data_IF_786889485359
#
_entry.id   IF_786889485359
#
_cell.length_a   1.000
_cell.length_b   1.000
_cell.length_c   1.000
_cell.angle_alpha   90.00
_cell.angle_beta   90.00
_cell.angle_gamma   90.00
#
_symmetry.space_group_name_H-M   'P 1'
#
loop_
_entity.id
_entity.type
_entity.pdbx_description
1 polymer ?
#
# COMPACT_ATOMS: atom_id res chain seq x y z
N UNK A 1 -8.33 -56.05 54.39
CA UNK A 1 -9.34 -55.41 53.43
C UNK A 1 -7.79 -54.69 52.51
N UNK A 2 -7.51 -55.08 51.15
CA UNK A 2 -6.92 -55.52 50.10
C UNK A 2 -7.28 -54.06 49.03
N UNK A 3 -7.27 -53.01 49.13
CA UNK A 3 -7.07 -51.72 47.54
C UNK A 3 -6.44 -51.97 46.85
N UNK A 4 -7.32 -52.30 45.86
CA UNK A 4 -7.17 -52.24 44.24
C UNK A 4 -7.45 -50.72 43.43
N UNK A 5 -5.71 -50.30 43.71
CA UNK A 5 -6.00 -49.23 42.68
C UNK A 5 -6.10 -49.77 41.31
N UNK A 6 -6.80 -49.16 40.48
CA UNK A 6 -6.77 -49.39 39.27
C UNK A 6 -6.04 -48.26 38.05
N UNK A 7 -4.71 -48.42 37.79
CA UNK A 7 -4.62 -47.35 36.90
C UNK A 7 -4.68 -48.11 35.53
N UNK A 8 -5.28 -47.72 34.66
CA UNK A 8 -5.76 -48.16 33.32
C UNK A 8 -4.19 -47.82 32.51
N UNK A 9 -3.77 -48.93 31.75
CA UNK A 9 -2.95 -49.04 30.95
C UNK A 9 -3.52 -48.65 29.49
N UNK A 10 -3.39 -47.50 29.11
CA UNK A 10 -4.05 -47.16 27.89
C UNK A 10 -3.13 -47.31 26.77
N UNK A 11 -4.51 -48.69 26.06
CA UNK A 11 -3.47 -49.07 24.25
C UNK A 11 -2.60 -48.10 23.47
N UNK A 12 -1.54 -48.09 22.87
CA UNK A 12 -1.39 -47.27 22.16
C UNK A 12 -1.71 -47.40 20.64
N UNK A 13 -2.06 -48.59 20.61
CA UNK A 13 -2.92 -48.75 19.01
C UNK A 13 -4.26 -48.50 18.89
N UNK A 14 -5.51 -48.13 20.10
CA UNK A 14 -6.42 -47.10 20.17
C UNK A 14 -6.53 -46.10 20.19
N UNK A 15 -5.36 -45.24 20.48
CA UNK A 15 -5.06 -43.88 20.09
C UNK A 15 -5.01 -44.00 19.14
N UNK A 16 -3.99 -44.24 18.32
CA UNK A 16 -3.05 -43.87 17.19
C UNK A 16 -4.56 -44.38 15.88
N UNK A 17 -5.65 -45.34 15.71
CA UNK A 17 -6.79 -45.57 15.44
C UNK A 17 -7.49 -44.38 15.56
N UNK A 18 -7.91 -43.64 16.58
CA UNK A 18 -8.83 -42.86 17.30
C UNK A 18 -7.98 -41.69 16.28
N UNK A 19 -6.41 -41.25 16.72
CA UNK A 19 -6.11 -39.95 16.06
C UNK A 19 -6.34 -40.26 14.06
N UNK A 20 -6.12 -40.99 13.55
CA UNK A 20 -6.34 -41.34 12.12
C UNK A 20 -7.48 -40.99 11.88
N UNK A 21 -8.75 -41.66 12.37
CA UNK A 21 -9.86 -41.29 11.94
C UNK A 21 -10.58 -40.07 12.29
N UNK A 22 -9.64 -39.09 13.62
CA UNK A 22 -9.77 -37.83 13.68
C UNK A 22 -9.46 -36.90 13.20
N UNK A 23 -8.47 -37.36 12.28
CA UNK A 23 -7.63 -36.65 10.77
C UNK A 23 -8.12 -36.91 9.30
N UNK A 24 -8.67 -38.19 9.10
CA UNK A 24 -9.27 -38.56 8.59
C UNK A 24 -11.21 -37.42 8.29
N UNK A 25 -11.56 -37.36 9.69
CA UNK A 25 -12.91 -37.13 9.63
C UNK A 25 -12.64 -35.25 9.20
N UNK A 26 -11.72 -34.64 9.91
CA UNK A 26 -11.23 -33.27 9.50
C UNK A 26 -10.99 -33.36 8.47
N UNK A 27 -10.35 -34.17 7.61
CA UNK A 27 -9.84 -33.57 6.13
C UNK A 27 -11.36 -34.05 5.33
N UNK A 28 -12.27 -34.67 5.38
CA UNK A 28 -13.56 -34.79 4.84
C UNK A 28 -14.51 -33.48 4.98
N UNK A 29 -14.29 -33.16 6.12
CA UNK A 29 -14.64 -31.71 6.81
C UNK A 29 -14.05 -30.18 5.80
N UNK A 30 -13.10 -30.39 6.09
CA UNK A 30 -12.18 -29.43 5.20
C UNK A 30 -12.19 -29.67 3.31
N UNK A 31 -12.73 -30.95 2.85
CA UNK A 31 -12.89 -31.19 1.64
C UNK A 31 -14.24 -30.47 1.33
N UNK A 32 -15.41 -30.77 1.95
CA UNK A 32 -16.43 -30.43 2.12
C UNK A 32 -16.67 -28.87 1.76
N UNK A 33 -15.75 -28.43 3.10
CA UNK A 33 -15.66 -26.99 3.16
C UNK A 33 -15.02 -26.33 2.15
N UNK A 34 -14.32 -26.54 1.05
CA UNK A 34 -13.49 -26.55 -0.07
C UNK A 34 -14.19 -26.66 -1.37
N UNK A 35 -15.38 -27.48 -0.83
CA UNK A 35 -16.40 -27.58 -2.12
C UNK A 35 -17.75 -26.88 -2.30
N UNK A 36 -18.33 -26.92 -0.37
CA UNK A 36 -19.83 -26.03 -0.64
C UNK A 36 -19.92 -24.56 -0.34
N UNK A 37 -18.69 -24.04 0.12
CA UNK A 37 -18.62 -22.99 0.47
C UNK A 37 -17.88 -21.95 -0.23
N UNK A 38 -19.20 -20.48 -1.06
CA UNK A 38 -18.26 -19.97 -2.33
C UNK A 38 -17.05 -18.98 -1.66
N UNK A 39 -15.94 -18.92 -3.02
CA UNK A 39 -15.16 -18.48 -2.80
C UNK A 39 -15.71 -16.71 -2.54
N UNK A 40 -15.16 -16.20 -1.78
CA UNK A 40 -14.98 -14.38 -1.27
C UNK A 40 -14.47 -13.35 -2.46
N UNK A 41 -14.48 -14.54 -3.61
CA UNK A 41 -13.82 -13.19 -4.96
C UNK A 41 -14.38 -14.20 -6.29
N UNK A 42 -14.31 -13.36 -7.40
CA UNK A 42 -14.64 -14.28 -8.23
C UNK A 42 -13.48 -13.68 -9.03
N UNK A 43 -12.61 -14.75 -9.39
CA UNK A 43 -11.35 -13.64 -10.06
C UNK A 43 -11.46 -14.07 -11.53
N UNK A 44 -10.33 -13.14 -12.00
CA UNK A 44 -10.34 -13.51 -13.59
C UNK A 44 -8.72 -13.93 -14.02
N UNK A 45 -8.46 -14.61 -14.83
CA UNK A 45 -7.28 -14.73 -15.36
C UNK A 45 -6.57 -13.61 -15.92
N UNK A 46 -5.16 -13.05 -15.30
CA UNK A 46 -4.26 -12.24 -15.68
C UNK A 46 -3.04 -12.54 -16.15
N UNK A 47 -2.59 -11.98 -17.34
CA UNK A 47 -1.23 -12.31 -17.62
C UNK A 47 -0.36 -11.63 -17.12
N UNK A 48 0.49 -12.11 -16.57
CA UNK A 48 1.38 -11.39 -15.60
C UNK A 48 3.02 -11.53 -16.53
N UNK A 49 3.40 -10.12 -16.83
CA UNK A 49 4.53 -10.24 -17.64
C UNK A 49 5.89 -10.61 -16.27
N UNK A 50 6.91 -10.78 -17.22
CA UNK A 50 7.94 -11.35 -16.14
C UNK A 50 8.89 -10.01 -16.00
N UNK A 51 9.43 -10.15 -14.71
CA UNK A 51 10.16 -9.30 -14.12
C UNK A 51 11.25 -8.79 -14.64
N UNK A 52 11.56 -7.06 -14.55
CA UNK A 52 13.34 -6.61 -15.02
C UNK A 52 14.24 -7.36 -13.97
N UNK A 53 15.21 -7.65 -14.38
CA UNK A 53 16.00 -7.99 -13.84
C UNK A 53 16.99 -7.25 -12.75
N UNK A 54 17.23 -7.94 -11.24
CA UNK A 54 18.05 -6.90 -10.76
C UNK A 54 19.58 -6.70 -11.12
N UNK A 55 19.40 -5.70 -12.29
CA UNK A 55 20.77 -5.60 -12.87
C UNK A 55 20.86 -3.81 -13.86
N UNK A 56 21.95 -3.53 -13.76
CA UNK A 56 22.19 -2.30 -13.95
C UNK A 56 21.86 -1.09 -13.19
N UNK A 57 20.94 -0.32 -13.00
CA UNK A 57 19.70 0.54 -12.78
C UNK A 57 19.22 0.39 -11.26
N UNK A 58 18.89 -1.16 -11.53
CA UNK A 58 18.10 -2.12 -10.54
C UNK A 58 19.42 -3.10 -9.88
N UNK A 59 20.43 -2.97 -9.72
CA UNK A 59 21.37 -3.89 -9.06
C UNK A 59 21.30 -3.71 -7.45
N UNK A 60 21.24 -4.99 -7.00
CA UNK A 60 20.91 -5.14 -5.70
C UNK A 60 22.00 -4.55 -4.93
N UNK A 61 22.07 -4.06 -4.08
CA UNK A 61 22.55 -3.10 -2.89
C UNK A 61 22.07 -2.83 -1.06
N UNK A 62 22.93 -2.38 -0.75
CA UNK A 62 22.57 -2.23 0.97
C UNK A 62 21.95 -0.89 1.46
N UNK A 63 21.97 0.21 0.68
CA UNK A 63 22.07 1.75 0.64
C UNK A 63 21.25 2.10 2.10
N UNK A 64 19.67 1.29 1.87
CA UNK A 64 19.00 1.96 2.69
C UNK A 64 19.04 1.09 4.32
N UNK A 65 19.70 0.92 4.57
CA UNK A 65 20.40 0.27 6.08
C UNK A 65 21.22 1.14 6.45
N UNK A 66 21.65 2.61 5.90
CA UNK A 66 22.40 3.67 6.55
C UNK A 66 21.26 4.40 6.58
N UNK A 67 19.53 4.61 6.57
CA UNK A 67 18.67 5.29 6.93
C UNK A 67 18.89 5.67 8.80
N UNK A 68 19.02 6.82 9.05
CA UNK A 68 18.07 6.92 10.37
C UNK A 68 17.39 6.51 10.30
N UNK A 69 16.67 6.21 11.60
CA UNK A 69 15.53 5.39 12.01
C UNK A 69 15.19 6.56 13.03
N UNK A 70 13.86 7.38 12.82
CA UNK A 70 12.93 8.00 13.67
C UNK A 70 11.81 7.46 14.40
N UNK A 71 11.88 6.51 15.12
CA UNK A 71 11.50 5.91 15.93
C UNK A 71 9.89 6.79 16.54
N UNK A 72 8.60 5.81 16.05
CA UNK A 72 7.41 6.02 16.73
C UNK A 72 7.22 6.19 18.34
N UNK A 73 6.00 6.61 18.57
CA UNK A 73 6.00 5.97 20.62
C UNK A 73 5.83 4.70 20.29
N UNK A 74 5.88 4.42 21.96
CA UNK A 74 5.76 2.80 21.68
C UNK A 74 4.16 1.95 21.93
N UNK A 75 3.77 1.20 21.27
CA UNK A 75 2.95 0.87 20.66
C UNK A 75 2.35 1.65 19.16
N UNK A 76 2.76 2.60 18.36
CA UNK A 76 2.51 3.14 17.27
C UNK A 76 2.91 2.19 16.08
N UNK A 77 2.42 1.52 14.89
CA UNK A 77 2.86 1.30 13.56
C UNK A 77 2.57 2.04 12.89
N UNK A 78 2.84 1.73 11.32
CA UNK A 78 2.68 2.04 10.27
C UNK A 78 2.42 3.86 9.91
N UNK A 79 3.47 4.48 9.94
CA UNK A 79 4.03 5.66 9.26
C UNK A 79 3.65 5.77 7.90
N UNK A 80 2.66 5.54 7.13
CA UNK A 80 2.62 4.93 5.94
C UNK A 80 2.86 6.30 5.08
N UNK A 81 2.67 7.37 5.19
CA UNK A 81 3.49 8.59 4.70
C UNK A 81 3.87 9.04 5.50
N UNK A 82 4.77 10.35 4.77
CA UNK A 82 5.33 11.17 5.36
C UNK A 82 4.75 12.83 4.99
N UNK A 83 4.34 13.44 5.92
CA UNK A 83 4.02 15.27 5.28
C UNK A 83 5.52 15.87 5.93
N UNK A 84 5.72 16.75 5.66
CA UNK A 84 6.47 17.99 5.81
C UNK A 84 6.14 19.11 6.13
N UNK A 85 6.51 20.07 7.10
CA UNK A 85 5.52 21.66 7.15
C UNK A 85 6.90 22.26 6.94
N UNK A 86 7.00 23.61 6.58
CA UNK A 86 7.85 24.42 6.78
C UNK A 86 8.83 25.05 7.73
N UNK A 87 8.22 24.58 8.49
CA UNK A 87 8.80 24.73 9.84
C UNK A 87 9.94 23.24 10.23
N UNK A 88 9.96 22.38 9.53
CA UNK A 88 10.32 21.01 9.60
C UNK A 88 9.90 19.61 10.41
N UNK A 89 8.48 19.97 10.88
CA UNK A 89 7.83 18.87 11.63
C UNK A 89 7.36 18.28 10.46
N UNK A 90 7.76 16.88 10.82
CA UNK A 90 7.00 15.45 10.25
C UNK A 90 5.73 15.29 10.74
N UNK A 91 4.68 14.61 9.93
CA UNK A 91 3.57 14.65 10.32
C UNK A 91 3.48 13.11 9.55
N UNK A 92 2.56 12.12 9.83
CA UNK A 92 2.63 10.63 9.78
C UNK A 92 1.28 10.11 9.99
N UNK A 93 0.49 9.35 9.68
CA UNK A 93 -0.41 8.42 9.87
C UNK A 93 -0.06 7.20 10.10
N UNK A 94 -0.85 6.97 11.37
CA UNK A 94 -0.43 5.41 12.02
C UNK A 94 -1.42 4.69 11.68
N UNK A 95 -1.28 3.07 12.19
CA UNK A 95 -2.23 2.16 12.06
C UNK A 95 -3.69 1.86 12.58
N UNK A 96 -3.45 2.84 13.83
CA UNK A 96 -4.99 3.25 14.92
C UNK A 96 -5.83 4.49 14.23
N UNK A 97 -5.36 4.82 13.15
CA UNK A 97 -6.05 6.07 12.50
C UNK A 97 -5.34 7.77 13.19
N UNK A 98 -4.70 7.58 14.18
CA UNK A 98 -4.26 8.81 14.29
C UNK A 98 -3.07 9.81 13.56
N UNK A 99 -3.43 10.72 13.77
CA UNK A 99 -2.37 11.83 12.81
C UNK A 99 -1.47 12.28 13.93
N UNK A 100 -0.23 12.11 13.50
CA UNK A 100 0.96 12.22 14.60
C UNK A 100 1.81 13.30 14.09
N UNK A 101 2.11 14.27 15.09
CA UNK A 101 3.34 15.22 14.21
C UNK A 101 4.47 15.18 15.40
N UNK A 102 6.14 15.41 14.83
CA UNK A 102 7.25 15.85 15.62
C UNK A 102 7.76 16.57 14.83
N UNK A 103 7.79 17.95 16.13
CA UNK A 103 8.78 19.00 15.56
C UNK A 103 9.78 18.63 15.55
N UNK A 104 10.90 19.49 14.94
CA UNK A 104 12.21 19.46 15.24
C UNK A 104 12.62 19.24 16.68
N UNK A 105 13.69 18.99 17.60
CA UNK A 105 13.99 18.68 19.20
C UNK A 105 12.85 18.24 19.96
N UNK A 106 11.64 17.94 18.94
CA UNK A 106 10.22 18.12 20.20
C UNK A 106 10.55 16.35 19.93
N UNK A 107 9.18 15.83 21.09
CA UNK A 107 8.84 14.82 20.95
C UNK A 107 7.58 14.60 20.18
N UNK A 108 6.90 13.15 19.84
CA UNK A 108 5.94 12.91 19.41
C UNK A 108 4.64 13.16 19.70
N UNK A 109 3.30 14.05 19.63
CA UNK A 109 2.21 14.04 19.77
C UNK A 109 1.21 13.58 19.00
N UNK A 110 0.00 13.14 19.37
CA UNK A 110 -1.40 12.95 18.49
C UNK A 110 -1.81 14.56 18.53
N UNK A 111 -1.93 14.53 17.16
CA UNK A 111 -3.01 15.86 16.57
C UNK A 111 -4.16 15.38 16.72
N UNK A 112 -5.10 14.17 16.25
CA UNK A 112 -5.95 14.14 16.29
C UNK A 112 -6.07 12.65 15.70
N UNK A 113 -7.57 11.78 15.65
CA UNK A 113 -7.97 10.49 14.89
C UNK A 113 -9.16 10.46 14.33
N UNK A 114 -8.44 10.38 13.12
CA UNK A 114 -9.88 10.06 11.74
C UNK A 114 -10.88 9.20 12.19
N UNK A 115 -10.38 7.90 13.27
CA UNK A 115 -11.39 6.71 13.43
C UNK A 115 -11.06 5.96 12.25
N UNK A 116 -10.19 6.05 10.76
CA UNK A 116 -10.12 5.37 10.04
C UNK A 116 -8.23 5.04 9.78
N UNK A 117 -7.66 4.89 8.46
CA UNK A 117 -6.70 4.68 8.20
C UNK A 117 -6.11 5.88 7.25
N UNK A 118 -5.42 6.94 7.91
CA UNK A 118 -4.70 7.56 7.29
C UNK A 118 -3.67 7.40 6.43
N UNK A 119 -3.30 7.29 5.15
CA UNK A 119 -2.16 6.38 4.22
C UNK A 119 -1.55 7.69 3.66
N UNK A 120 -1.92 8.31 2.42
CA UNK A 120 -1.28 9.68 2.00
C UNK A 120 -1.75 10.80 2.62
N UNK A 121 -0.59 11.94 2.41
CA UNK A 121 -0.79 12.94 3.39
C UNK A 121 0.01 14.15 2.50
N UNK A 122 -0.35 15.38 2.70
CA UNK A 122 -0.14 16.21 1.56
C UNK A 122 -0.15 17.55 2.17
N UNK A 123 0.51 18.51 2.54
CA UNK A 123 0.22 20.25 3.07
C UNK A 123 -0.71 21.07 1.48
N UNK A 124 -1.35 21.50 1.28
CA UNK A 124 -1.95 22.54 0.54
C UNK A 124 -1.89 24.27 0.94
N UNK A 125 -1.44 24.91 0.18
CA UNK A 125 -1.23 26.66 -0.03
C UNK A 125 -1.48 27.54 1.60
N UNK A 126 -2.93 26.51 2.11
CA UNK A 126 -3.32 26.99 3.42
C UNK A 126 -2.40 26.52 4.55
N UNK A 127 -1.79 25.27 4.45
CA UNK A 127 -1.43 24.72 5.29
C UNK A 127 -2.27 23.66 6.27
N UNK A 128 -3.30 23.53 5.60
CA UNK A 128 -4.47 22.60 5.44
C UNK A 128 -3.76 21.12 5.64
N UNK A 129 -3.29 19.97 6.12
CA UNK A 129 -3.21 18.50 5.91
C UNK A 129 -4.61 18.15 5.45
N UNK A 130 -4.41 17.70 4.13
CA UNK A 130 -4.93 17.02 3.13
C UNK A 130 -4.28 15.47 3.55
N UNK A 131 -5.45 14.50 3.70
CA UNK A 131 -5.37 13.43 4.04
C UNK A 131 -6.18 12.19 3.33
N UNK A 132 -5.38 11.59 2.58
CA UNK A 132 -6.09 10.53 2.05
C UNK A 132 -6.23 9.65 3.05
N UNK A 133 -7.53 9.41 3.31
CA UNK A 133 -7.71 8.31 4.69
C UNK A 133 -8.40 7.04 3.67
N UNK A 134 -8.18 5.68 4.00
CA UNK A 134 -8.75 4.62 3.44
C UNK A 134 -9.68 4.10 4.06
N UNK A 135 -10.12 4.69 4.49
CA UNK A 135 -11.31 4.25 5.01
C UNK A 135 -12.53 5.55 5.52
N UNK A 136 -12.17 6.63 5.70
CA UNK A 136 -13.15 8.05 5.35
C UNK A 136 -13.05 8.64 4.19
N UNK A 137 -12.51 8.39 3.28
CA UNK A 137 -12.31 9.52 1.83
C UNK A 137 -10.90 10.13 2.01
N UNK A 138 -11.33 11.17 1.47
CA UNK A 138 -10.44 12.69 1.29
C UNK A 138 -11.08 13.32 2.34
N UNK A 139 -9.86 13.53 3.15
CA UNK A 139 -10.04 14.86 4.46
C UNK A 139 -9.28 15.95 4.10
N UNK A 140 -9.80 16.67 5.13
CA UNK A 140 -8.45 17.88 5.30
C UNK A 140 -8.45 18.27 6.65
N UNK A 141 -7.18 18.44 7.19
CA UNK A 141 -7.34 19.30 8.68
C UNK A 141 -6.44 20.16 8.89
N UNK A 142 -7.63 21.18 9.50
CA UNK A 142 -6.33 22.95 9.30
C UNK A 142 -5.54 22.64 10.44
N UNK A 143 -4.53 24.24 10.39
CA UNK A 143 -3.84 24.18 11.01
C UNK A 143 -4.11 24.60 12.93
N UNK A 144 -5.47 24.39 12.89
CA UNK A 144 -6.36 24.71 14.24
C UNK A 144 -6.79 23.20 14.85
N UNK A 145 -6.53 22.04 14.02
CA UNK A 145 -6.99 21.01 14.30
C UNK A 145 -8.20 20.63 13.81
N UNK A 146 -9.03 20.90 12.90
CA UNK A 146 -10.54 21.02 12.42
C UNK A 146 -10.45 19.57 11.30
N UNK A 147 -10.81 19.11 11.48
CA UNK A 147 -11.02 17.44 10.64
C UNK A 147 -12.59 18.06 9.80
N UNK A 148 -12.11 18.52 8.43
CA UNK A 148 -13.14 18.30 7.51
C UNK A 148 -13.41 16.95 6.19
N UNK A 149 -14.40 15.94 6.34
CA UNK A 149 -14.71 15.60 4.94
C UNK A 149 -14.48 16.46 3.82
N UNK A 150 -14.01 16.15 2.61
CA UNK A 150 -13.97 16.56 1.21
C UNK A 150 -14.92 15.81 0.48
N UNK A 151 -14.40 14.67 0.00
CA UNK A 151 -15.02 13.33 -0.63
C UNK A 151 -15.16 12.05 0.26
N UNK A 152 -15.74 11.31 -0.21
CA UNK A 152 -16.21 10.09 0.68
C UNK A 152 -17.17 9.52 -0.12
N UNK A 153 -17.91 9.80 -1.38
CA UNK A 153 -18.63 9.35 -2.24
C UNK A 153 -18.26 9.50 -3.93
N UNK A 154 -18.78 8.66 -4.99
CA UNK A 154 -18.39 9.37 -6.12
C UNK A 154 -19.82 8.48 -6.80
N UNK A 155 -20.94 9.53 -7.32
CA UNK A 155 -22.08 8.86 -7.87
C UNK A 155 -22.74 7.75 -7.18
N UNK A 156 -22.82 8.44 -6.07
CA UNK A 156 -23.84 7.55 -4.88
C UNK A 156 -23.19 6.42 -4.36
N UNK A 157 -22.30 5.69 -4.56
CA UNK A 157 -21.24 4.68 -4.32
C UNK A 157 -19.93 5.29 -3.29
N UNK A 158 -19.93 4.55 -1.89
CA UNK A 158 -18.63 5.15 -1.17
C UNK A 158 -17.69 4.47 -1.71
N UNK A 159 -16.36 5.84 -1.90
CA UNK A 159 -14.97 5.27 -2.27
C UNK A 159 -14.10 4.34 -1.25
N UNK A 160 -13.67 3.66 -1.86
CA UNK A 160 -13.53 2.29 -1.19
C UNK A 160 -12.02 2.42 -0.51
N UNK A 161 -10.74 2.57 -0.77
CA UNK A 161 -9.35 2.73 -0.18
C UNK A 161 -9.13 3.86 -1.04
N UNK A 162 -8.88 5.09 0.09
CA UNK A 162 -8.32 6.12 -0.86
C UNK A 162 -7.43 6.53 -0.40
N UNK A 163 -6.17 5.92 -0.86
CA UNK A 163 -4.80 6.10 -0.64
C UNK A 163 -3.74 6.95 -0.57
N UNK A 164 -3.09 7.73 -1.37
CA UNK A 164 -2.50 8.35 -1.54
C UNK A 164 -2.82 10.21 -2.40
N UNK A 165 -2.29 10.68 -1.92
CA UNK A 165 -2.76 12.01 -2.13
C UNK A 165 -1.64 13.22 -3.07
N UNK A 166 -1.68 13.96 -3.94
CA UNK A 166 -0.63 14.66 -4.54
C UNK A 166 -1.75 16.18 -4.74
N UNK A 167 -0.92 17.61 -4.60
CA UNK A 167 -1.93 19.02 -4.99
C UNK A 167 -1.08 19.58 -6.05
N UNK A 168 -1.82 20.04 -7.55
CA UNK A 168 -1.61 20.65 -8.44
C UNK A 168 -1.32 21.92 -7.88
N UNK A 169 -0.74 22.99 -8.50
CA UNK A 169 -0.29 24.19 -8.45
C UNK A 169 -1.59 25.39 -8.31
N UNK A 170 -2.64 24.77 -8.51
CA UNK A 170 -3.89 25.43 -8.85
C UNK A 170 -4.56 25.30 -7.54
N UNK A 171 -4.48 24.47 -6.98
CA UNK A 171 -4.90 23.40 -5.70
C UNK A 171 -5.86 22.21 -5.84
N UNK A 172 -5.77 22.08 -7.11
CA UNK A 172 -6.31 20.91 -7.53
C UNK A 172 -5.66 19.61 -6.70
N UNK A 173 -6.53 19.14 -5.95
CA UNK A 173 -6.11 17.68 -5.21
C UNK A 173 -6.24 16.40 -5.81
N UNK A 174 -5.72 15.72 -6.51
CA UNK A 174 -5.88 14.73 -7.21
C UNK A 174 -5.22 13.38 -5.87
N UNK A 175 -5.85 12.38 -6.38
CA UNK A 175 -5.73 11.50 -5.37
C UNK A 175 -6.57 10.01 -5.63
N UNK A 176 -5.50 9.49 -4.78
CA UNK A 176 -6.11 7.79 -5.89
C UNK A 176 -7.27 7.23 -5.10
N UNK A 177 -8.12 6.25 -5.32
CA UNK A 177 -8.86 5.01 -4.72
C UNK A 177 -8.51 3.96 -5.25
N UNK A 178 -7.81 3.14 -4.31
CA UNK A 178 -6.91 1.68 -4.54
C UNK A 178 -7.46 1.00 -5.02
N UNK A 179 -9.04 1.09 -4.53
CA UNK A 179 -9.82 -0.50 -4.50
C UNK A 179 -11.17 0.50 -4.31
N UNK A 180 -12.38 -0.26 -5.40
CA UNK A 180 -13.61 0.29 -4.87
C UNK A 180 -14.31 -0.71 -4.70
N UNK A 181 -13.59 -2.02 -4.39
CA UNK A 181 -14.19 -3.51 -4.44
C UNK A 181 -13.84 -3.99 -2.88
N UNK A 182 -12.47 -3.94 -2.36
CA UNK A 182 -12.42 -4.88 -1.04
C UNK A 182 -11.73 -3.42 -0.51
N UNK A 183 -12.17 -3.83 1.03
CA UNK A 183 -11.60 -2.86 1.88
C UNK A 183 -10.46 -3.14 2.04
N UNK A 184 -9.03 -2.34 2.97
CA UNK A 184 -8.02 -2.37 3.44
C UNK A 184 -7.40 -3.98 3.57
N UNK A 185 -8.26 -4.04 4.97
CA UNK A 185 -8.35 -5.44 5.53
C UNK A 185 -8.38 -7.19 4.93
N UNK A 186 -8.89 -6.76 3.51
CA UNK A 186 -9.41 -7.48 2.69
C UNK A 186 -8.98 -7.37 0.99
N UNK A 187 -7.19 -6.94 1.15
CA UNK A 187 -6.77 -6.70 0.19
C UNK A 187 -6.00 -7.91 -0.35
N UNK A 188 -5.57 -9.00 0.45
CA UNK A 188 -5.47 -10.32 -0.29
C UNK A 188 -6.42 -11.10 -1.31
N UNK A 189 -7.74 -10.43 -0.91
CA UNK A 189 -8.57 -11.34 -2.38
C UNK A 189 -8.59 -9.82 -3.44
N UNK A 190 -8.51 -8.52 -3.38
CA UNK A 190 -8.25 -7.90 -4.56
C UNK A 190 -7.21 -8.25 -5.41
N UNK A 191 -5.82 -8.62 -5.05
CA UNK A 191 -5.21 -9.41 -5.75
C UNK A 191 -5.25 -10.47 -5.95
N UNK A 192 -5.85 -11.56 -5.48
CA UNK A 192 -6.29 -12.42 -6.07
C UNK A 192 -7.45 -12.49 -7.02
N UNK A 193 -8.15 -11.52 -7.00
CA UNK A 193 -9.54 -11.77 -7.56
C UNK A 193 -9.32 -11.35 -9.29
N UNK A 194 -7.95 -10.07 -9.14
CA UNK A 194 -7.19 -9.05 -10.33
C UNK A 194 -8.17 -8.97 -11.11
N UNK A 195 -9.10 -8.33 -10.71
CA UNK A 195 -10.21 -7.29 -11.93
C UNK A 195 -9.90 -6.04 -11.17
N UNK A 196 -9.26 -4.87 -12.37
CA UNK A 196 -8.58 -3.98 -11.71
C UNK A 196 -10.44 -2.81 -11.48
N UNK A 197 -10.30 -2.01 -10.17
CA UNK A 197 -11.21 -1.44 -10.00
C UNK A 197 -10.82 -0.03 -9.37
N UNK A 198 -9.48 0.18 -9.12
CA UNK A 198 -8.85 1.12 -8.55
C UNK A 198 -9.21 2.69 -9.35
N UNK A 199 -9.05 3.29 -9.06
CA UNK A 199 -9.86 5.11 -9.52
C UNK A 199 -8.94 5.96 -9.50
N UNK A 200 -8.36 7.09 -10.10
CA UNK A 200 -7.70 8.56 -9.90
C UNK A 200 -8.52 9.73 -10.14
N UNK A 201 -8.47 10.63 -8.99
CA UNK A 201 -9.60 11.19 -9.00
C UNK A 201 -8.90 13.10 -9.12
N UNK A 202 -9.29 14.00 -9.75
CA UNK A 202 -9.03 15.33 -9.33
C UNK A 202 -10.69 16.00 -8.33
N UNK A 203 -10.08 16.92 -7.25
CA UNK A 203 -10.82 17.15 -6.62
C UNK A 203 -10.98 18.80 -6.19
N UNK A 204 -11.61 19.69 -6.75
CA UNK A 204 -11.37 20.98 -6.98
C UNK A 204 -12.07 21.50 -5.61
N UNK A 205 -11.23 22.14 -4.94
CA UNK A 205 -12.12 22.37 -3.10
C UNK A 205 -12.33 24.12 -3.16
N UNK A 206 -12.82 24.64 -4.52
CA UNK A 206 -13.26 26.18 -4.66
C UNK A 206 -14.79 25.98 -4.95
N UNK A 207 -14.53 24.41 -5.63
CA UNK A 207 -16.38 23.92 -6.33
C UNK A 207 -17.13 23.02 -5.58
N UNK A 208 -16.18 22.03 -4.84
CA UNK A 208 -16.39 21.08 -4.35
C UNK A 208 -16.66 19.72 -5.04
N UNK A 209 -16.38 19.79 -6.66
CA UNK A 209 -16.53 19.14 -7.38
C UNK A 209 -14.99 17.67 -7.50
N UNK A 210 -16.00 16.39 -8.02
CA UNK A 210 -15.42 15.54 -7.47
C UNK A 210 -15.22 15.29 -9.68
N UNK A 211 -13.93 14.84 -9.96
CA UNK A 211 -13.60 14.34 -11.26
C UNK A 211 -13.29 13.00 -11.72
N UNK A 212 -13.52 12.13 -12.17
CA UNK A 212 -12.86 11.01 -12.40
C UNK A 212 -11.99 10.91 -13.47
N UNK A 213 -10.81 11.25 -13.22
CA UNK A 213 -9.31 11.49 -14.71
C UNK A 213 -8.99 9.99 -15.36
N UNK A 214 -8.97 8.70 -14.30
CA UNK A 214 -8.98 7.20 -14.71
C UNK A 214 -9.75 6.17 -13.74
N UNK A 215 -9.87 5.17 -14.45
CA UNK A 215 -10.54 3.96 -13.65
C UNK A 215 -9.98 2.77 -14.51
N UNK A 216 -10.32 1.30 -13.60
CA UNK A 216 -10.10 0.24 -14.13
C UNK A 216 -8.53 0.41 -13.76
N UNK A 217 -7.99 0.63 -12.79
CA UNK A 217 -6.46 0.63 -12.40
C UNK A 217 -6.46 -0.79 -11.37
N UNK A 218 -5.30 -1.20 -11.41
CA UNK A 218 -5.00 -2.22 -10.68
C UNK A 218 -4.56 -2.29 -9.62
N UNK A 219 -5.22 -1.73 -8.37
CA UNK A 219 -4.96 -0.72 -7.10
C UNK A 219 -4.08 0.02 -7.20
N UNK A 220 -4.90 1.21 -7.57
CA UNK A 220 -4.28 2.79 -7.65
C UNK A 220 -3.54 2.91 -6.33
N UNK A 221 -2.12 3.30 -6.49
CA UNK A 221 -1.70 3.50 -4.96
C UNK A 221 -0.77 5.26 -5.22
N UNK A 222 0.39 4.78 -5.56
CA UNK A 222 0.80 6.45 -5.06
C UNK A 222 0.31 7.43 -6.56
N UNK A 223 0.59 8.57 -6.41
CA UNK A 223 0.01 9.75 -7.09
C UNK A 223 0.80 10.54 -7.28
N UNK A 224 1.44 11.66 -8.13
CA UNK A 224 1.81 12.57 -8.30
C UNK A 224 1.69 13.33 -9.66
N UNK A 225 1.52 14.74 -9.25
CA UNK A 225 1.23 15.47 -10.18
C UNK A 225 2.78 16.34 -11.04
N UNK A 226 2.70 16.25 -12.19
CA UNK A 226 4.03 16.94 -12.96
C UNK A 226 4.39 18.29 -12.58
N UNK A 227 5.69 18.55 -12.90
CA UNK A 227 5.80 19.93 -12.51
C UNK A 227 5.46 20.63 -13.37
N UNK A 228 5.14 20.38 -14.73
CA UNK A 228 3.93 21.38 -15.93
C UNK A 228 2.75 21.13 -15.43
N UNK A 229 2.28 20.40 -15.00
CA UNK A 229 1.10 20.29 -14.56
C UNK A 229 -0.10 20.22 -15.61
N UNK A 230 1.14 19.19 -16.55
CA UNK A 230 0.31 18.39 -17.79
C UNK A 230 0.02 17.04 -17.66
N UNK A 231 0.28 16.49 -16.80
CA UNK A 231 -0.29 15.09 -16.37
C UNK A 231 0.07 14.61 -15.05
N UNK A 232 -0.26 13.48 -14.55
CA UNK A 232 -0.39 12.86 -13.39
C UNK A 232 0.29 11.72 -13.72
N UNK A 233 1.39 11.59 -12.47
CA UNK A 233 1.45 10.17 -12.57
C UNK A 233 0.65 8.92 -11.57
N UNK A 234 0.50 7.67 -11.51
CA UNK A 234 -0.51 6.60 -10.80
C UNK A 234 0.20 5.19 -10.86
N UNK A 235 0.46 5.07 -9.44
CA UNK A 235 0.94 3.46 -9.69
C UNK A 235 -0.03 2.41 -9.38
N UNK A 236 0.10 1.21 -10.26
CA UNK A 236 -0.44 0.39 -10.40
C UNK A 236 -0.34 -1.17 -9.24
N UNK A 237 -0.41 -1.71 -8.35
CA UNK A 237 0.10 -2.04 -7.17
C UNK A 237 0.83 -3.58 -7.93
N UNK A 238 -1.20 -3.88 -7.84
CA UNK A 238 -1.07 -5.02 -8.43
C UNK A 238 -0.82 -5.26 -10.28
N UNK A 239 -0.24 -4.46 -10.88
CA UNK A 239 0.13 -4.77 -12.13
C UNK A 239 1.72 -4.17 -11.96
N UNK A 240 2.32 -4.29 -11.44
CA UNK A 240 3.96 -4.22 -11.04
C UNK A 240 4.02 -2.43 -11.74
N UNK A 241 3.41 -1.45 -12.48
CA UNK A 241 3.53 -0.92 -13.94
C UNK A 241 3.64 0.46 -13.05
N UNK A 242 3.66 1.65 -14.17
CA UNK A 242 3.29 3.31 -13.68
C UNK A 242 2.64 3.33 -14.79
N UNK A 243 1.39 4.47 -14.63
CA UNK A 243 0.76 5.19 -15.69
C UNK A 243 0.66 6.56 -15.49
N UNK A 244 1.12 7.16 -17.06
CA UNK A 244 0.66 8.84 -16.88
C UNK A 244 -0.78 9.15 -17.42
N UNK A 245 -1.67 9.92 -16.97
CA UNK A 245 -2.89 10.37 -17.15
C UNK A 245 -2.47 11.70 -17.18
N UNK A 246 -3.01 12.28 -18.63
CA UNK A 246 -2.74 13.51 -19.43
C UNK A 246 -3.65 14.14 -18.71
N UNK A 247 -3.42 15.34 -18.44
CA UNK A 247 -4.28 16.80 -17.77
C UNK A 247 -4.69 17.07 -18.94
N UNK A 248 -3.19 17.88 -19.74
CA UNK A 248 -3.45 18.84 -21.09
C UNK A 248 -2.75 18.11 -21.97
N UNK A 249 -2.88 19.17 -23.05
CA UNK A 249 -2.46 18.86 -24.85
C UNK A 249 -3.44 18.02 -25.32
N UNK A 250 -2.94 17.40 -26.40
CA UNK A 250 -3.40 16.43 -27.35
C UNK A 250 -3.92 15.04 -26.52
N UNK A 251 -3.30 15.07 -25.76
CA UNK A 251 -3.62 13.41 -24.95
C UNK A 251 -5.09 13.79 -24.26
N UNK A 252 -5.03 15.04 -24.01
CA UNK A 252 -5.64 15.19 -22.46
C UNK A 252 -6.88 14.15 -22.14
N UNK A 253 -7.27 13.61 -21.13
CA UNK A 253 -8.11 12.77 -20.20
C UNK A 253 -7.75 10.98 -21.27
N UNK A 254 -6.45 11.06 -21.78
CA UNK A 254 -5.93 9.22 -21.88
C UNK A 254 -4.89 8.87 -20.91
N UNK A 255 -4.46 7.86 -20.64
CA UNK A 255 -3.43 7.26 -20.08
C UNK A 255 -2.77 6.32 -20.92
N UNK A 256 -1.43 5.92 -20.54
CA UNK A 256 -0.47 5.54 -20.96
C UNK A 256 0.60 5.11 -19.90
N UNK A 257 0.74 3.75 -20.22
CA UNK A 257 2.12 3.00 -19.47
C UNK A 257 3.44 3.21 -19.77
N UNK A 258 4.01 4.20 -18.42
CA UNK A 258 5.61 4.97 -18.92
C UNK A 258 6.50 3.68 -18.20
N UNK A 259 6.62 2.86 -17.12
CA UNK A 259 6.86 1.96 -16.66
C UNK A 259 6.57 0.73 -16.00
N UNK A 260 6.83 -0.51 -16.91
CA UNK A 260 6.28 -1.70 -16.85
C UNK A 260 6.77 -2.77 -16.06
N UNK A 261 6.72 -4.10 -15.69
CA UNK A 261 7.32 -4.85 -15.40
C UNK A 261 7.78 -5.09 -14.37
N UNK A 262 7.97 -3.66 -13.68
CA UNK A 262 8.88 -3.32 -12.29
C UNK A 262 9.07 -5.16 -11.29
N UNK A 263 10.16 -4.93 -10.60
CA UNK A 263 10.52 -6.22 -9.83
C UNK A 263 10.12 -6.29 -8.61
N UNK A 264 9.29 -5.72 -8.10
CA UNK A 264 8.29 -5.59 -7.11
C UNK A 264 7.14 -4.77 -7.43
N UNK A 265 6.15 -4.70 -5.99
CA UNK A 265 4.85 -3.74 -6.30
C UNK A 265 5.01 -2.28 -5.66
N UNK A 266 5.33 -1.33 -6.65
CA UNK A 266 4.93 0.42 -6.54
C UNK A 266 4.32 0.54 -5.74
N UNK A 267 4.30 1.50 -4.46
CA UNK A 267 3.48 2.29 -3.73
C UNK A 267 3.33 3.48 -3.64
N UNK A 268 3.82 4.49 -2.58
CA UNK A 268 4.11 5.96 -3.30
C UNK A 268 4.66 6.02 -4.36
N UNK A 269 4.57 7.32 -4.90
CA UNK A 269 5.57 8.02 -5.68
C UNK A 269 5.31 9.74 -5.25
N UNK A 270 6.97 9.97 -5.56
CA UNK A 270 6.92 11.43 -5.15
C UNK A 270 7.79 12.28 -5.77
N UNK A 271 7.37 13.31 -6.51
CA UNK A 271 8.46 14.24 -7.41
C UNK A 271 9.83 14.66 -6.52
N UNK A 272 10.99 14.56 -7.43
CA UNK A 272 11.60 14.90 -6.98
C UNK A 272 12.45 16.81 -7.70
N UNK A 273 12.96 17.82 -6.97
CA UNK A 273 13.09 18.79 -7.47
C UNK A 273 14.30 18.86 -8.62
N UNK A 274 14.73 18.09 -8.75
CA UNK A 274 15.60 17.48 -10.46
C UNK A 274 14.37 17.15 -11.51
N UNK A 275 13.06 16.89 -11.45
CA UNK A 275 11.64 16.36 -12.09
C UNK A 275 11.95 15.50 -12.66
N UNK A 276 12.88 14.49 -11.66
CA UNK A 276 12.57 13.16 -11.84
C UNK A 276 11.47 12.65 -10.53
N UNK A 277 11.43 10.78 -10.53
CA UNK A 277 10.25 10.72 -9.50
C UNK A 277 10.71 9.39 -8.61
N UNK A 278 10.58 9.81 -7.07
CA UNK A 278 11.11 8.65 -6.87
C UNK A 278 9.85 7.77 -6.37
N UNK A 279 10.15 6.11 -6.22
CA UNK A 279 8.65 5.37 -6.36
C UNK A 279 9.25 4.43 -5.33
N UNK A 280 8.26 4.26 -4.09
CA UNK A 280 8.10 3.08 -3.23
C UNK A 280 7.81 1.99 -3.79
N UNK A 281 8.41 0.64 -2.98
CA UNK A 281 8.05 -0.89 -3.47
C UNK A 281 7.88 -1.17 -2.20
N UNK A 282 7.14 -1.75 -1.81
CA UNK A 282 5.98 -2.81 -0.34
C UNK A 282 6.69 -3.84 -0.53
N UNK A 283 6.81 -4.11 -1.47
CA UNK A 283 7.84 -5.18 -1.65
C UNK A 283 8.14 -5.98 -2.99
N UNK A 284 8.78 -7.05 -3.00
CA UNK A 284 9.32 -7.42 -3.88
C UNK A 284 7.77 -8.41 -4.65
N UNK A 285 7.88 -9.29 -6.05
CA UNK A 285 6.80 -9.73 -6.59
C UNK A 285 6.63 -10.89 -5.50
N UNK A 286 5.64 -11.21 -5.24
CA UNK A 286 5.31 -12.51 -4.82
C UNK A 286 4.81 -13.49 -5.98
N UNK A 287 6.20 -14.58 -5.98
CA UNK A 287 6.21 -15.84 -7.12
C UNK A 287 5.03 -16.42 -6.79
N UNK A 288 4.56 -16.61 -6.05
CA UNK A 288 3.46 -17.40 -5.76
C UNK A 288 2.27 -16.88 -6.59
N UNK A 289 1.89 -15.69 -6.02
CA UNK A 289 0.77 -14.61 -7.42
C UNK A 289 1.09 -14.55 -8.70
N UNK A 290 2.08 -14.42 -9.07
CA UNK A 290 2.95 -14.04 -10.62
C UNK A 290 2.29 -16.17 -10.88
N UNK A 291 2.96 -16.96 -9.93
CA UNK A 291 2.64 -18.26 -10.94
C UNK A 291 0.72 -18.72 -11.24
N UNK A 292 -0.16 -18.25 -10.44
CA UNK A 292 -1.48 -18.46 -10.74
C UNK A 292 -2.00 -17.72 -10.71
N UNK A 293 -1.83 -16.55 -11.27
CA UNK A 293 -2.49 -14.96 -11.62
C UNK A 293 -3.14 -15.60 -13.17
N UNK A 294 -2.81 -16.80 -13.96
CA UNK A 294 -3.66 -16.97 -14.89
C UNK A 294 -4.65 -18.12 -14.69
N UNK A 295 -4.59 -18.37 -13.56
CA UNK A 295 -6.01 -19.62 -13.12
C UNK A 295 -6.93 -19.31 -11.77
N UNK A 296 -7.86 -18.62 -12.36
CA UNK A 296 -8.99 -18.34 -11.33
C UNK A 296 -9.46 -19.53 -10.69
N UNK A 297 -9.92 -20.80 -11.15
CA UNK A 297 -10.47 -21.81 -10.18
C UNK A 297 -9.00 -21.57 -9.42
N UNK A 298 -7.85 -22.29 -9.22
CA UNK A 298 -7.10 -21.78 -7.90
C UNK A 298 -6.95 -20.85 -7.06
N UNK A 299 -7.05 -19.14 -7.71
CA UNK A 299 -7.18 -18.22 -6.76
C UNK A 299 -8.69 -18.40 -5.75
N UNK A 300 -9.65 -18.77 -6.74
CA UNK A 300 -10.64 -18.97 -6.06
C UNK A 300 -11.30 -19.90 -5.02
N UNK A 301 -9.86 -20.88 -5.02
CA UNK A 301 -9.65 -22.43 -4.04
C UNK A 301 -8.83 -21.68 -3.01
N UNK A 302 -7.83 -20.33 -3.34
CA UNK A 302 -6.98 -20.25 -2.40
C UNK A 302 -7.80 -19.46 -1.37
N UNK A 303 -8.10 -18.41 -1.74
CA UNK A 303 -9.16 -17.53 -1.13
C UNK A 303 -9.80 -17.87 0.43
N UNK A 304 -10.27 -19.54 0.00
CA UNK A 304 -11.22 -20.05 1.06
C UNK A 304 -10.23 -20.23 1.99
N UNK A 305 -8.78 -20.65 2.02
CA UNK A 305 -8.09 -20.55 2.74
C UNK A 305 -8.21 -19.25 4.01
N UNK A 306 -7.75 -19.86 5.19
CA UNK A 306 -7.62 -18.70 6.22
C UNK A 306 -6.26 -18.24 5.57
N UNK A 307 -6.27 -16.55 6.43
CA UNK A 307 -4.86 -16.30 5.94
C UNK A 307 -3.83 -16.42 6.77
N UNK A 308 -3.90 -16.98 7.56
CA UNK A 308 -2.94 -17.30 8.41
C UNK A 308 -1.93 -18.80 7.67
N UNK A 309 -2.07 -19.33 6.95
CA UNK A 309 -1.97 -19.90 6.16
C UNK A 309 -0.69 -19.13 5.15
N UNK A 310 -0.95 -18.12 4.53
CA UNK A 310 -0.45 -17.76 3.34
C UNK A 310 0.92 -17.51 3.65
N UNK A 311 1.43 -17.67 2.81
CA UNK A 311 2.71 -17.22 2.44
C UNK A 311 3.63 -15.98 3.37
N UNK A 312 4.35 -15.79 4.04
CA UNK A 312 4.91 -14.79 4.99
C UNK A 312 5.58 -13.82 3.85
N UNK A 313 5.76 -13.25 3.08
CA UNK A 313 6.51 -12.48 2.20
C UNK A 313 8.09 -12.33 2.91
N UNK A 314 8.90 -12.17 2.07
CA UNK A 314 10.13 -12.07 3.08
C UNK A 314 10.07 -10.36 2.74
N UNK A 315 10.91 -9.93 3.79
CA UNK A 315 11.05 -8.73 4.78
C UNK A 315 12.05 -8.05 3.18
N UNK A 316 12.06 -6.89 2.89
CA UNK A 316 12.60 -6.00 2.10
C UNK A 316 12.29 -4.76 1.76
N UNK A 317 13.16 -3.90 1.71
CA UNK A 317 13.60 -2.59 1.62
C UNK A 317 13.61 -2.20 0.42
N UNK A 318 12.65 -1.30 -0.50
CA UNK A 318 13.33 -1.32 -2.22
C UNK A 318 12.42 0.43 -2.18
N UNK A 319 13.37 1.08 -2.62
CA UNK A 319 13.07 2.27 -3.76
C UNK A 319 13.46 2.02 -5.02
N UNK A 320 13.04 3.17 -5.61
CA UNK A 320 13.77 3.75 -7.40
C UNK A 320 13.28 4.94 -7.67
N UNK A 321 14.41 5.38 -8.27
CA UNK A 321 14.61 6.52 -9.02
C UNK A 321 14.12 6.30 -10.69
N UNK A 322 13.17 7.04 -11.14
CA UNK A 322 12.76 7.62 -12.65
C UNK A 322 12.56 8.49 -12.94
N UNK A 323 12.62 8.69 -14.21
CA UNK A 323 12.47 10.07 -15.10
C UNK A 323 11.34 10.17 -15.49
N UNK A 324 10.79 11.55 -15.96
CA UNK A 324 9.56 12.17 -16.50
C UNK A 324 9.06 11.11 -17.85
N UNK A 325 10.08 10.29 -18.18
CA UNK A 325 9.40 9.29 -19.81
C UNK A 325 9.65 7.85 -18.67
N UNK A 326 9.73 7.18 -17.54
CA UNK A 326 9.58 6.60 -17.25
C UNK A 326 10.84 5.21 -17.46
N UNK A 327 12.25 6.23 -17.45
CA UNK A 327 12.97 5.46 -17.63
C UNK A 327 13.72 5.37 -16.06
N UNK A 328 13.83 4.12 -15.83
CA UNK A 328 14.43 4.17 -13.92
C UNK A 328 16.45 4.19 -13.94
N UNK A 329 16.31 5.38 -13.30
CA UNK A 329 17.78 5.99 -13.29
C UNK A 329 18.54 5.11 -12.17
N UNK A 330 18.15 4.35 -10.74
CA UNK A 330 18.88 4.02 -9.88
C UNK A 330 17.89 3.42 -8.45
N UNK A 331 18.43 2.40 -7.69
CA UNK A 331 17.45 1.63 -6.48
C UNK A 331 18.10 1.47 -5.95
N UNK A 332 17.48 1.31 -4.94
CA UNK A 332 18.16 1.43 -3.09
C UNK A 332 17.64 0.00 -2.02
N UNK A 333 18.05 -0.70 -1.84
CA UNK A 333 18.01 -2.13 -1.55
C UNK A 333 18.05 -1.46 0.35
N UNK A 334 17.36 -2.93 1.05
CA UNK A 334 17.76 -3.15 2.03
C UNK A 334 17.18 -4.22 1.88
N UNK A 335 18.31 -5.59 1.74
CA UNK A 335 17.84 -7.11 0.98
C UNK A 335 17.04 -7.86 2.55
N UNK A 336 17.51 -7.55 3.82
CA UNK A 336 16.79 -8.38 5.05
C UNK A 336 16.06 -7.03 5.97
N UNK A 337 15.80 -6.16 5.09
CA UNK A 337 15.14 -4.94 6.45
C UNK A 337 15.68 -4.71 7.22
N UNK A 338 16.70 -4.53 7.99
CA UNK A 338 17.46 -4.35 9.07
C UNK A 338 17.26 -2.98 9.25
N UNK A 339 17.29 -2.31 7.97
CA UNK A 339 16.63 -0.68 8.81
C UNK A 339 15.56 -0.45 8.56
N UNK A 340 14.88 -0.33 7.57
CA UNK A 340 13.41 -0.42 6.73
C UNK A 340 13.18 -1.46 5.51
N UNK A 341 11.74 -2.19 5.71
CA UNK A 341 11.30 -2.88 4.94
C UNK A 341 9.78 -2.84 4.82
N UNK A 342 8.87 -3.05 3.70
CA UNK A 342 7.48 -2.81 3.97
C UNK A 342 7.89 -1.42 3.34
N UNK A 343 8.12 -0.55 2.66
CA UNK A 343 8.53 0.69 2.02
C UNK A 343 7.24 1.46 1.32
N UNK A 344 6.18 2.24 2.17
CA UNK A 344 5.00 2.23 1.41
C UNK A 344 5.32 4.08 0.70
N UNK A 345 6.16 4.64 1.35
CA UNK A 345 6.17 6.18 0.76
C UNK A 345 7.98 6.54 1.11
N UNK A 346 8.36 7.51 -0.12
CA UNK A 346 9.27 8.08 -0.30
C UNK A 346 9.12 9.64 -0.77
N UNK A 347 10.04 10.51 0.06
CA UNK A 347 9.42 11.97 0.33
C UNK A 347 10.79 12.70 0.24
N UNK A 348 11.12 13.31 -1.09
CA UNK A 348 12.25 13.89 -1.40
C UNK A 348 11.78 15.41 -0.49
N UNK A 349 13.41 15.44 0.38
CA UNK A 349 13.38 16.70 0.96
C UNK A 349 14.63 17.20 0.86
N UNK A 350 14.87 18.57 1.12
CA UNK A 350 16.08 19.43 0.93
C UNK A 350 17.11 18.52 1.70
N UNK A 351 16.97 17.60 2.54
CA UNK A 351 18.42 17.47 3.43
C UNK A 351 18.11 15.37 3.66
N UNK A 352 17.27 14.91 2.44
CA UNK A 352 17.30 13.66 2.48
C UNK A 352 15.59 13.09 2.16
N UNK A 353 16.04 11.86 1.80
CA UNK A 353 14.63 11.19 1.63
C UNK A 353 13.52 10.39 2.73
N UNK A 354 12.91 10.79 2.79
CA UNK A 354 12.08 10.32 4.01
C UNK A 354 11.25 9.07 4.01
N UNK A 355 11.24 7.78 4.52
CA UNK A 355 10.51 6.95 4.13
C UNK A 355 9.45 6.38 4.88
N UNK A 356 8.15 6.27 4.62
CA UNK A 356 7.18 5.79 5.46
C UNK A 356 7.28 3.63 5.19
N UNK A 357 6.15 3.15 5.97
CA UNK A 357 5.90 2.05 6.47
C UNK A 357 5.01 1.44 6.94
N UNK A 358 4.02 0.43 5.93
CA UNK A 358 2.61 0.22 6.46
C UNK A 358 2.76 -0.27 8.26
N UNK A 359 4.19 -1.09 8.29
CA UNK A 359 4.26 -1.93 9.74
C UNK A 359 5.46 -1.65 10.69
N UNK A 360 6.12 -0.61 10.47
CA UNK A 360 7.23 -0.71 11.18
C UNK A 360 6.54 0.54 12.37
N UNK A 361 7.23 0.41 13.00
CA UNK A 361 7.36 1.60 14.54
C UNK A 361 8.26 2.66 14.19
N UNK A 362 8.99 2.97 13.25
CA UNK A 362 9.77 3.90 12.92
C UNK A 362 9.41 4.60 11.22
N UNK A 363 9.82 5.27 10.99
CA UNK A 363 10.34 6.31 9.72
C UNK A 363 11.66 5.80 9.62
N UNK A 364 11.88 6.23 8.49
CA UNK A 364 13.40 6.42 7.89
C UNK A 364 13.60 8.16 6.89
N UNK A 365 15.28 8.25 7.51
CA UNK A 365 15.87 9.46 6.49
C UNK A 365 16.87 8.57 6.05
N UNK A 366 17.12 9.01 4.70
CA UNK A 366 18.44 8.34 4.02
C UNK A 366 19.20 10.03 3.06
N UNK A 367 20.04 10.20 4.05
CA UNK A 367 21.10 11.28 3.67
C UNK A 367 21.27 11.07 2.12
N UNK A 368 21.21 11.76 1.07
CA UNK A 368 21.97 11.81 -0.03
C UNK A 368 23.46 11.81 -0.05
#
# INVERSE_FOLDING_TARGET
MIGYSIIRKTHPGRVMKFLLKLLLLLAVIAVAYLLLVPAPINSVAVQVSQPLMFSGPLAVNDRLQSAELISLPAGQSGGEDIARDPLGCLYTGTEDGSVMRKCPYSDWEVLLNTHGRPLGLHFDASQNLIIADGEKGLLSMSPAGKLTVLADHFNGQRLGVVDDVDIGADGTIYFSDASNRYALKDIVHDVLDGRSSGRLFAFDPQTSSLTLLSGGLAFANGVAVSADQSYVLVNETFRYRIRKVWLSGDKAGQDEIITDNLPGMPDGIARAPDGSYWVAMYGLRPKLVDAIHDQPWLKNLLARLPESLAPVPKPYGFILQIDASGKILRSYHDQAAVAMGGITSVQPEADGLYLGTLHMGRIGKLSF
#
